data_IF_419250422752
#
_entry.id   IF_419250422752
#
_cell.length_a   1.000
_cell.length_b   1.000
_cell.length_c   1.000
_cell.angle_alpha   90.00
_cell.angle_beta   90.00
_cell.angle_gamma   90.00
#
_symmetry.space_group_name_H-M   'P 1'
#
loop_
_entity.id
_entity.type
_entity.pdbx_description
1 polymer ?
#
# COMPACT_ATOMS: atom_id res chain seq x y z
N UNK A 1 -9.47 10.80 33.50
CA UNK A 1 -7.87 10.43 32.34
C UNK A 1 -8.58 9.27 31.70
N UNK A 2 -8.83 8.03 31.99
CA UNK A 2 -8.76 6.75 31.05
C UNK A 2 -9.34 7.30 29.43
N UNK A 3 -10.38 7.98 29.86
CA UNK A 3 -11.30 8.00 28.22
C UNK A 3 -10.46 9.20 27.26
N UNK A 4 -9.52 9.71 28.01
CA UNK A 4 -8.90 10.38 26.80
C UNK A 4 -7.87 9.69 26.41
N UNK A 5 -7.22 8.84 27.38
CA UNK A 5 -6.52 7.97 26.35
C UNK A 5 -6.84 7.28 25.75
N UNK A 6 -7.93 6.64 25.72
CA UNK A 6 -8.42 5.98 24.82
C UNK A 6 -8.57 6.30 23.45
N UNK A 7 -9.47 7.75 23.85
CA UNK A 7 -9.58 8.36 22.79
C UNK A 7 -8.25 9.15 21.58
N UNK A 8 -7.16 8.82 22.38
CA UNK A 8 -6.02 9.28 21.36
C UNK A 8 -5.79 7.75 21.25
N UNK A 9 -5.48 6.92 21.57
CA UNK A 9 -5.54 5.26 20.83
C UNK A 9 -6.04 5.23 19.77
N UNK A 10 -7.88 5.36 20.02
CA UNK A 10 -8.24 5.19 18.93
C UNK A 10 -7.83 6.31 17.52
N UNK A 11 -7.76 7.49 17.88
CA UNK A 11 -7.05 8.63 17.05
C UNK A 11 -6.10 8.30 16.13
N UNK A 12 -5.56 7.39 16.90
CA UNK A 12 -3.71 6.81 16.79
C UNK A 12 -4.22 6.10 15.60
N UNK A 13 -4.76 4.56 15.92
CA UNK A 13 -5.04 3.86 14.98
C UNK A 13 -5.45 3.88 13.46
N UNK A 14 -6.44 5.06 13.99
CA UNK A 14 -7.12 5.68 12.45
C UNK A 14 -6.28 6.43 11.65
N UNK A 15 -5.50 6.83 11.96
CA UNK A 15 -4.17 7.96 11.38
C UNK A 15 -3.59 7.10 10.64
N UNK A 16 -3.19 5.89 11.36
CA UNK A 16 -1.96 4.93 10.77
C UNK A 16 -2.60 4.30 10.01
N UNK A 17 -3.92 3.78 10.12
CA UNK A 17 -5.05 2.88 8.92
C UNK A 17 -4.84 3.45 7.69
N UNK A 18 -5.51 4.70 8.17
CA UNK A 18 -5.88 5.85 6.82
C UNK A 18 -4.46 6.27 6.12
N UNK A 19 -3.57 6.40 6.53
CA UNK A 19 -2.13 6.08 6.15
C UNK A 19 -1.49 5.02 4.75
N UNK A 20 -1.76 3.93 5.36
CA UNK A 20 -1.64 2.96 5.21
C UNK A 20 -2.43 2.43 3.74
N UNK A 21 -3.43 2.89 4.33
CA UNK A 21 -4.53 3.30 2.71
C UNK A 21 -4.39 3.92 1.43
N UNK A 22 -3.91 4.76 1.82
CA UNK A 22 -3.67 5.81 0.86
C UNK A 22 -2.38 5.34 0.30
N UNK A 23 -1.35 5.17 0.80
CA UNK A 23 -0.02 4.07 0.23
C UNK A 23 -0.36 3.27 -0.69
N UNK A 24 -0.80 2.14 -0.03
CA UNK A 24 -1.19 1.07 -1.23
C UNK A 24 -2.39 1.51 -2.17
N UNK A 25 -3.18 2.35 -1.69
CA UNK A 25 -3.83 2.51 -3.46
C UNK A 25 -3.21 3.73 -4.19
N UNK A 26 -2.11 4.01 -3.52
CA UNK A 26 -1.41 4.90 -4.87
C UNK A 26 -0.06 3.90 -5.28
N UNK A 27 -0.11 2.55 -4.39
CA UNK A 27 1.32 1.92 -4.64
C UNK A 27 0.85 1.78 -6.42
N UNK A 28 2.24 1.99 -7.00
CA UNK A 28 2.27 1.26 -8.57
C UNK A 28 2.15 -0.26 -8.93
N UNK A 29 1.40 -0.44 -9.65
CA UNK A 29 1.16 -1.81 -9.98
C UNK A 29 2.33 -2.28 -10.69
N UNK A 30 2.56 -3.57 -10.13
CA UNK A 30 4.12 -3.72 -10.70
C UNK A 30 4.09 -4.06 -12.27
N UNK A 31 5.29 -3.09 -13.06
CA UNK A 31 5.45 -3.36 -14.40
C UNK A 31 5.44 -4.68 -14.66
N UNK A 32 4.87 -5.69 -15.88
CA UNK A 32 4.60 -6.86 -16.51
C UNK A 32 6.49 -6.86 -16.54
N UNK A 33 7.30 -7.73 -16.69
CA UNK A 33 8.61 -8.24 -17.22
C UNK A 33 8.73 -7.90 -18.05
N UNK A 34 9.73 -6.73 -18.65
CA UNK A 34 9.70 -6.52 -20.21
C UNK A 34 10.92 -7.66 -20.27
N UNK A 35 10.32 -8.77 -20.56
CA UNK A 35 10.73 -9.71 -20.98
C UNK A 35 9.72 -10.62 -22.30
N UNK A 36 9.66 -10.82 -23.55
CA UNK A 36 9.15 -11.21 -24.27
C UNK A 36 8.64 -12.48 -23.91
N UNK A 37 7.09 -12.19 -24.06
CA UNK A 37 6.74 -13.58 -23.32
C UNK A 37 6.73 -14.78 -23.85
N UNK A 38 7.53 -14.70 -25.23
CA UNK A 38 7.90 -15.69 -26.06
C UNK A 38 9.14 -15.42 -27.09
N UNK A 39 9.72 -16.54 -26.19
CA UNK A 39 11.33 -16.66 -27.49
C UNK A 39 11.20 -16.39 -28.73
N UNK A 40 10.55 -15.91 -29.72
CA UNK A 40 10.48 -15.73 -31.03
C UNK A 40 12.33 -15.60 -31.64
N UNK A 41 13.17 -16.10 -31.54
CA UNK A 41 14.63 -16.15 -31.53
C UNK A 41 14.68 -15.32 -32.74
N UNK A 42 15.18 -14.86 -33.72
CA UNK A 42 15.51 -13.51 -34.72
C UNK A 42 15.84 -15.47 -35.94
N UNK A 43 14.70 -14.41 -36.75
CA UNK A 43 14.96 -15.28 -38.09
C UNK A 43 16.36 -14.86 -39.06
#
# INVERSE_FOLDING_TARGET
MLRVFAALIAGAVLAVGASVAVVNVASPTPKPPDRPLYNYGSR
#
